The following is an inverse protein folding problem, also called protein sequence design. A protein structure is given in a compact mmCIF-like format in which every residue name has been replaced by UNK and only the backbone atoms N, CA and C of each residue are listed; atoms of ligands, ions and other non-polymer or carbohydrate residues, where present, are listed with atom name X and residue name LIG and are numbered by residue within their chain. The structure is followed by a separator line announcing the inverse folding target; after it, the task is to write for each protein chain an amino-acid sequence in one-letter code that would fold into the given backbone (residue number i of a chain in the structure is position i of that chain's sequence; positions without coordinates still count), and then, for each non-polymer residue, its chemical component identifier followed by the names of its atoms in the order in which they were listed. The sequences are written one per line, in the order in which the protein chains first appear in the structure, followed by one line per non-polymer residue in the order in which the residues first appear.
data_IF_445442783013
#
_entry.id   IF_445442783013
#
_cell.length_a   1.000
_cell.length_b   1.000
_cell.length_c   1.000
_cell.angle_alpha   90.00
_cell.angle_beta   90.00
_cell.angle_gamma   90.00
#
_symmetry.space_group_name_H-M   'P 1'
#
loop_
_entity.id
_entity.type
_entity.pdbx_description
1 polymer ?
#
# COMPACT_ATOMS: atom_id res chain seq x y z
N UNK A 1 -32.60 22.11 46.23
CA UNK A 1 -31.36 23.17 45.71
C UNK A 1 -29.98 22.11 45.48
N UNK A 2 -30.07 21.66 43.90
CA UNK A 2 -28.56 21.20 43.82
C UNK A 2 -27.81 22.04 42.60
N UNK A 3 -26.68 22.63 43.05
CA UNK A 3 -25.78 23.38 42.38
C UNK A 3 -25.13 22.64 40.63
N UNK A 4 -25.31 23.56 39.68
CA UNK A 4 -24.62 22.72 38.80
C UNK A 4 -23.24 23.45 39.14
N UNK A 5 -22.56 22.70 38.50
CA UNK A 5 -20.92 22.81 37.69
C UNK A 5 -19.49 22.96 38.44
N UNK A 6 -19.57 21.60 38.43
CA UNK A 6 -17.66 21.53 38.70
C UNK A 6 -17.09 20.51 37.84
N UNK A 7 -17.48 20.62 36.16
CA UNK A 7 -16.66 20.32 35.18
C UNK A 7 -15.34 20.98 35.58
N UNK A 8 -14.59 19.93 35.80
CA UNK A 8 -13.37 20.27 36.13
C UNK A 8 -12.77 20.25 34.83
N UNK A 9 -12.16 21.61 34.24
CA UNK A 9 -11.42 21.87 33.25
C UNK A 9 -10.16 21.01 32.54
N UNK A 10 -9.13 20.35 33.67
CA UNK A 10 -8.24 19.33 32.54
C UNK A 10 -9.19 18.36 32.34
N UNK A 11 -10.55 18.03 32.50
CA UNK A 11 -11.14 16.66 31.69
C UNK A 11 -11.19 17.44 30.34
N UNK A 12 -12.26 18.38 30.57
CA UNK A 12 -12.46 18.96 29.36
C UNK A 12 -11.56 19.07 28.02
N UNK A 13 -10.61 19.26 28.94
CA UNK A 13 -9.10 20.11 27.29
C UNK A 13 -8.48 18.44 27.36
N UNK A 14 -8.45 17.57 27.98
CA UNK A 14 -8.10 15.92 27.31
C UNK A 14 -9.02 15.18 26.72
N UNK A 15 -10.13 15.36 26.82
CA UNK A 15 -10.99 14.88 25.60
C UNK A 15 -10.94 15.72 24.26
N UNK A 16 -10.99 17.00 24.38
CA UNK A 16 -10.93 17.86 23.54
C UNK A 16 -9.83 17.63 22.78
N UNK A 17 -8.58 17.29 23.17
CA UNK A 17 -6.91 17.04 22.68
C UNK A 17 -7.09 15.61 21.72
N UNK A 18 -8.07 14.92 22.50
CA UNK A 18 -8.41 13.16 22.37
C UNK A 18 -9.42 13.80 21.17
N UNK A 19 -9.97 14.18 20.81
CA UNK A 19 -10.88 14.18 20.27
C UNK A 19 -10.24 14.99 18.37
N UNK A 20 -9.94 16.08 18.75
CA UNK A 20 -8.69 16.52 17.55
C UNK A 20 -7.94 15.69 17.26
N UNK A 21 -7.25 15.06 17.56
CA UNK A 21 -6.28 13.70 17.20
C UNK A 21 -6.66 12.78 16.90
N UNK A 22 -8.29 12.33 17.11
CA UNK A 22 -8.96 11.59 16.44
C UNK A 22 -9.43 11.85 15.22
N UNK A 23 -10.23 12.92 14.90
CA UNK A 23 -10.69 13.57 14.00
C UNK A 23 -9.81 14.11 12.54
N UNK A 24 -8.63 14.49 13.26
CA UNK A 24 -7.34 14.91 12.09
C UNK A 24 -7.07 13.86 11.14
N UNK A 25 -6.72 12.71 11.44
CA UNK A 25 -6.55 11.69 9.62
C UNK A 25 -7.87 11.68 9.38
N UNK A 26 -9.08 11.34 9.71
CA UNK A 26 -10.50 11.42 9.05
C UNK A 26 -10.49 12.37 8.16
N UNK A 27 -10.33 13.90 8.93
CA UNK A 27 -11.03 14.59 8.04
C UNK A 27 -9.63 14.63 6.83
N UNK A 28 -8.62 14.16 7.13
CA UNK A 28 -7.07 14.85 6.09
C UNK A 28 -7.83 13.31 4.71
N UNK A 29 -8.64 12.21 5.41
CA UNK A 29 -8.74 11.15 4.77
C UNK A 29 -9.92 11.56 3.89
N UNK A 30 -11.19 12.82 4.36
CA UNK A 30 -11.78 12.83 3.80
C UNK A 30 -11.36 13.99 2.32
N UNK A 31 -10.76 14.88 2.73
CA UNK A 31 -10.33 16.31 2.21
C UNK A 31 -9.38 15.38 1.08
N UNK A 32 -8.64 14.40 0.80
CA UNK A 32 -7.78 13.79 0.05
C UNK A 32 -8.79 13.91 -1.37
N UNK A 33 -8.26 14.47 -2.22
CA UNK A 33 -8.99 14.09 -3.85
C UNK A 33 -8.98 13.22 -4.19
N UNK A 34 -10.30 12.57 -4.69
CA UNK A 34 -10.44 11.19 -5.13
C UNK A 34 -10.33 11.33 -6.60
N UNK A 35 -8.41 10.45 -6.63
CA UNK A 35 -7.55 10.66 -7.54
C UNK A 35 -8.40 9.61 -8.66
N UNK A 36 -9.66 9.94 -9.68
CA UNK A 36 -10.18 9.23 -11.12
C UNK A 36 -9.08 9.20 -11.78
N UNK A 37 -8.81 8.07 -11.59
CA UNK A 37 -7.55 7.28 -12.60
C UNK A 37 -8.03 6.81 -13.40
N UNK A 38 -8.34 7.72 -14.55
CA UNK A 38 -8.37 7.10 -15.93
C UNK A 38 -7.54 5.62 -16.59
N UNK A 39 -8.24 5.00 -16.65
CA UNK A 39 -7.33 3.30 -17.58
C UNK A 39 -6.29 3.63 -18.35
N UNK A 40 -5.71 4.21 -17.96
CA UNK A 40 -4.70 4.17 -19.77
C UNK A 40 -4.14 2.55 -19.80
N UNK A 41 -3.74 2.02 -20.62
CA UNK A 41 -3.04 0.77 -20.91
C UNK A 41 -1.43 0.94 -21.02
N UNK A 42 -1.30 1.76 -20.61
CA UNK A 42 0.26 2.29 -20.41
C UNK A 42 0.29 2.92 -19.33
N UNK A 43 1.23 2.17 -18.25
CA UNK A 43 2.03 2.47 -16.73
C UNK A 43 3.25 3.60 -16.55
N UNK A 44 3.22 4.47 -16.42
CA UNK A 44 4.37 5.50 -16.50
C UNK A 44 5.12 5.14 -15.11
N UNK A 45 6.30 4.80 -15.30
CA UNK A 45 7.21 4.17 -14.81
C UNK A 45 7.31 5.85 -13.81
N UNK A 46 6.92 5.47 -12.16
CA UNK A 46 7.79 6.29 -11.02
C UNK A 46 9.13 6.18 -10.12
N UNK A 47 9.80 6.57 -9.98
CA UNK A 47 10.68 6.72 -9.28
C UNK A 47 10.05 6.27 -7.73
N UNK A 48 10.32 5.55 -7.19
CA UNK A 48 10.33 4.68 -5.58
C UNK A 48 10.47 6.04 -4.62
N UNK A 49 10.26 6.62 -4.32
CA UNK A 49 10.60 7.47 -3.07
C UNK A 49 10.40 6.51 -1.79
N UNK A 50 11.47 6.85 -0.68
CA UNK A 50 12.02 6.09 0.63
C UNK A 50 12.74 6.56 1.16
N UNK A 51 12.55 7.02 2.88
CA UNK A 51 13.63 7.71 3.33
C UNK A 51 15.10 6.65 3.83
N UNK A 52 16.10 7.29 3.60
CA UNK A 52 17.45 6.81 3.52
C UNK A 52 17.73 6.99 4.84
N UNK A 53 17.89 5.82 5.76
CA UNK A 53 17.66 5.68 7.41
C UNK A 53 19.00 4.72 7.80
N UNK A 54 19.99 5.13 8.18
CA UNK A 54 21.13 4.72 8.97
C UNK A 54 21.68 4.51 10.77
N UNK A 55 22.12 3.81 11.20
CA UNK A 55 22.05 3.69 12.26
C UNK A 55 21.26 3.91 13.43
N UNK A 56 21.04 4.58 14.65
CA UNK A 56 20.01 4.90 15.70
C UNK A 56 18.84 4.82 14.83
N UNK A 57 18.13 5.93 13.50
CA UNK A 57 17.37 6.19 13.23
C UNK A 57 16.63 5.13 12.66
N UNK A 58 17.28 4.17 11.85
CA UNK A 58 17.23 2.76 11.16
C UNK A 58 16.48 1.66 12.52
N UNK A 59 17.30 2.17 13.69
CA UNK A 59 17.18 1.02 14.85
C UNK A 59 15.92 1.74 15.49
N UNK A 60 15.63 3.16 15.25
CA UNK A 60 14.13 3.14 16.31
C UNK A 60 12.76 2.84 15.12
N UNK A 61 13.29 3.60 13.68
CA UNK A 61 12.13 2.97 12.71
C UNK A 61 11.60 1.62 12.75
N UNK A 62 12.71 0.62 13.19
CA UNK A 62 12.34 -0.67 13.00
C UNK A 62 11.82 -1.58 14.16
N UNK A 63 11.54 -0.50 15.21
CA UNK A 63 10.95 -0.86 16.53
C UNK A 63 9.77 -0.49 16.23
N UNK A 64 9.43 0.72 15.93
CA UNK A 64 8.31 1.53 15.56
C UNK A 64 7.27 0.14 14.43
N UNK A 65 8.06 0.07 13.37
CA UNK A 65 7.24 -0.64 12.38
C UNK A 65 6.48 -2.40 12.88
N UNK A 66 7.32 -2.68 13.86
CA UNK A 66 6.85 -3.55 14.97
C UNK A 66 5.85 -3.51 15.58
N UNK A 67 5.58 -2.47 16.00
CA UNK A 67 4.03 -2.44 16.81
C UNK A 67 2.55 -2.54 15.60
N UNK A 68 1.73 -3.19 15.88
CA UNK A 68 0.95 -3.88 15.16
C UNK A 68 0.00 -3.04 14.41
N UNK A 69 -0.60 -1.63 15.32
CA UNK A 69 -1.45 -0.51 14.52
C UNK A 69 -0.34 0.40 13.66
N UNK A 70 0.66 0.77 14.17
CA UNK A 70 1.58 1.99 13.79
C UNK A 70 2.54 1.40 12.41
N UNK A 71 2.85 0.25 12.71
CA UNK A 71 3.52 -0.47 11.65
C UNK A 71 2.92 -0.54 10.20
N UNK A 72 1.27 -1.09 10.72
CA UNK A 72 0.35 -0.96 9.39
C UNK A 72 0.12 0.32 8.63
N UNK A 73 0.24 1.37 9.63
CA UNK A 73 -0.28 3.00 8.94
C UNK A 73 0.52 3.01 8.20
N UNK A 74 2.22 3.37 8.66
CA UNK A 74 3.47 3.48 7.94
C UNK A 74 3.64 2.81 6.85
N UNK A 75 3.38 1.21 6.95
CA UNK A 75 3.49 0.61 5.78
C UNK A 75 2.05 1.50 4.60
N UNK A 76 0.90 1.55 5.09
CA UNK A 76 0.25 2.26 3.89
C UNK A 76 0.95 3.58 3.54
N UNK A 77 1.39 4.41 4.29
CA UNK A 77 1.77 5.45 4.22
C UNK A 77 2.83 5.33 2.58
N UNK A 78 3.63 4.75 3.37
CA UNK A 78 4.90 4.21 2.26
C UNK A 78 4.11 3.90 1.28
N UNK A 79 3.13 2.79 0.91
CA UNK A 79 2.28 2.55 -0.85
C UNK A 79 1.65 3.64 -1.28
N UNK A 80 1.06 3.92 -0.37
CA UNK A 80 0.29 5.68 -1.05
C UNK A 80 1.34 6.66 -1.88
N UNK A 81 2.26 6.98 -0.68
CA UNK A 81 3.19 7.68 -1.25
C UNK A 81 4.24 7.44 -2.72
N UNK A 82 4.14 5.96 -2.97
CA UNK A 82 4.72 5.51 -4.45
C UNK A 82 3.57 4.45 -4.98
N UNK A 83 2.56 5.29 -4.93
CA UNK A 83 1.28 4.63 -5.93
C UNK A 83 1.32 3.18 -6.00
N UNK A 84 1.64 2.67 -5.02
CA UNK A 84 0.91 1.40 -5.29
C UNK A 84 0.11 0.65 -6.00
N UNK A 85 -1.15 1.03 -5.94
CA UNK A 85 -2.49 0.88 -5.43
C UNK A 85 -2.51 1.14 -7.22
N UNK A 86 -2.07 1.63 -8.19
CA UNK A 86 -2.09 2.38 -9.23
C UNK A 86 -1.42 0.97 -10.05
N UNK A 87 -0.27 0.92 -9.87
CA UNK A 87 0.50 -0.66 -10.16
C UNK A 87 -0.44 -2.11 -9.87
N UNK A 88 -0.98 -2.20 -8.85
CA UNK A 88 -2.16 -3.17 -8.78
C UNK A 88 -3.66 -3.03 -9.74
N UNK A 89 -4.09 -1.84 -9.77
CA UNK A 89 -5.37 -1.43 -10.91
C UNK A 89 -4.70 -1.62 -12.37
N UNK A 90 -3.92 -1.20 -12.47
CA UNK A 90 -3.01 -1.80 -13.52
C UNK A 90 -2.78 -3.07 -14.21
N UNK A 91 -2.60 -3.18 -13.39
CA UNK A 91 -2.40 -5.28 -13.31
C UNK A 91 -3.57 -5.70 -13.43
N UNK A 92 -4.55 -5.50 -13.12
CA UNK A 92 -6.23 -6.12 -13.32
C UNK A 92 -6.70 -5.28 -14.52
N UNK A 93 -6.35 -4.64 -15.04
CA UNK A 93 -6.72 -4.44 -16.51
C UNK A 93 -5.81 -5.49 -17.59
N UNK A 94 -4.81 -6.16 -17.27
CA UNK A 94 -4.63 -7.45 -18.07
C UNK A 94 -5.47 -8.84 -17.62
N UNK A 95 -6.15 -9.10 -18.51
CA UNK A 95 -7.53 -9.61 -18.21
C UNK A 95 -6.96 -11.10 -18.85
N UNK A 96 -6.20 -11.68 -19.88
CA UNK A 96 -5.85 -12.40 -20.17
C UNK A 96 -4.65 -12.94 -20.45
N UNK A 97 -3.62 -12.30 -19.07
CA UNK A 97 -2.70 -13.12 -18.75
C UNK A 97 -2.74 -14.23 -17.45
N UNK A 98 -2.51 -15.25 -17.28
CA UNK A 98 -2.32 -16.16 -16.14
C UNK A 98 -0.73 -15.41 -15.14
N UNK A 99 -0.65 -15.66 -14.11
CA UNK A 99 0.70 -15.19 -13.58
C UNK A 99 1.62 -16.33 -13.28
N UNK A 100 2.33 -15.28 -14.13
CA UNK A 100 3.60 -16.72 -14.18
C UNK A 100 4.47 -16.03 -12.56
N UNK A 101 4.63 -17.41 -11.76
CA UNK A 101 5.31 -17.15 -10.74
C UNK A 101 6.85 -17.81 -11.00
N UNK A 102 6.78 -18.17 -12.39
CA UNK A 102 8.52 -18.60 -12.11
C UNK A 102 9.03 -17.64 -13.92
N UNK A 103 10.24 -17.93 -14.07
CA UNK A 103 10.20 -17.14 -15.65
C UNK A 103 10.32 -18.54 -16.25
N UNK A 104 9.22 -18.13 -17.26
CA UNK A 104 8.86 -19.86 -18.27
C UNK A 104 9.85 -19.10 -19.41
N UNK A 105 11.05 -20.02 -19.83
CA UNK A 105 11.50 -20.05 -21.01
C UNK A 105 10.92 -20.58 -22.30
N UNK A 106 9.83 -20.10 -23.19
CA UNK A 106 9.14 -21.08 -24.11
C UNK A 106 10.18 -21.83 -24.83
N UNK A 107 10.05 -23.34 -25.34
CA UNK A 107 11.15 -24.11 -25.65
C UNK A 107 11.64 -23.53 -27.04
N UNK A 108 12.49 -23.69 -27.93
CA UNK A 108 12.83 -23.49 -28.57
C UNK A 108 11.93 -23.92 -30.18
N UNK A 109 11.37 -23.48 -31.30
CA UNK A 109 10.78 -24.18 -32.20
C UNK A 109 11.72 -25.88 -32.83
N UNK A 110 12.48 -25.62 -32.76
CA UNK A 110 13.39 -27.19 -33.13
C UNK A 110 12.83 -28.34 -31.64
N UNK A 111 12.91 -27.58 -30.62
CA UNK A 111 12.96 -28.32 -29.40
C UNK A 111 11.40 -29.45 -29.58
N UNK A 112 10.66 -27.58 -29.96
CA UNK A 112 9.31 -27.74 -30.11
C UNK A 112 8.71 -28.89 -30.71
N UNK A 113 9.26 -28.68 -32.26
CA UNK A 113 8.93 -29.86 -33.34
C UNK A 113 9.48 -31.36 -32.71
N UNK A 114 10.35 -31.43 -32.14
CA UNK A 114 10.93 -32.93 -31.44
C UNK A 114 9.94 -33.16 -30.54
N UNK A 115 9.47 -32.63 -29.74
CA UNK A 115 8.80 -33.10 -28.82
C UNK A 115 7.25 -33.19 -29.47
N UNK A 116 6.87 -32.61 -30.77
CA UNK A 116 5.18 -32.67 -31.34
C UNK A 116 5.67 -34.29 -31.84
N UNK A 117 6.51 -34.37 -32.75
CA UNK A 117 7.13 -35.70 -33.34
C UNK A 117 6.52 -36.96 -31.99
N UNK A 118 7.12 -36.53 -31.22
CA UNK A 118 7.55 -37.83 -30.32
C UNK A 118 6.11 -37.99 -30.06
N UNK A 119 5.25 -37.08 -29.19
CA UNK A 119 3.83 -37.09 -29.10
C UNK A 119 2.85 -37.61 -29.84
N UNK A 120 3.15 -37.70 -30.89
CA UNK A 120 1.95 -38.07 -32.29
C UNK A 120 2.44 -39.44 -32.47
N UNK A 121 3.78 -40.14 -31.78
CA UNK A 121 3.69 -41.73 -31.83
C UNK A 121 3.51 -42.65 -31.05
N UNK A 122 2.50 -41.56 -29.67
CA UNK A 122 2.42 -42.87 -28.41
C UNK A 122 0.70 -43.03 -29.11
#
# INVERSE_FOLDING_TARGET
MATPSDFEVPTLALVLIITTVATLPLVYKALAPSKTEQSSPVMDLKAIQAPRLTGLALSLFAKVTRIPILGKFILQSIKNDNDFQHVRDFAATLTHLVPLYLPMQPPSAEVLAEHTQLAASF
#
